data_IF_478607767658
#
_entry.id   IF_478607767658
#
_cell.length_a   1.000
_cell.length_b   1.000
_cell.length_c   1.000
_cell.angle_alpha   90.00
_cell.angle_beta   90.00
_cell.angle_gamma   90.00
#
_symmetry.space_group_name_H-M   'P 1'
#
loop_
_entity.id
_entity.type
_entity.pdbx_description
1 polymer ?
#
# COMPACT_ATOMS: atom_id res chain seq x y z
N UNK A 1 24.63 -33.55 -1.60
CA UNK A 1 24.55 -32.58 -0.63
C UNK A 1 23.68 -31.19 -1.33
N UNK A 2 23.65 -31.14 -2.61
CA UNK A 2 22.95 -30.25 -3.43
C UNK A 2 21.43 -30.01 -3.11
N UNK A 3 20.72 -30.79 -2.83
CA UNK A 3 18.98 -31.06 -2.44
C UNK A 3 18.71 -30.24 -1.21
N UNK A 4 19.32 -30.04 -0.60
CA UNK A 4 18.87 -29.87 0.78
C UNK A 4 19.06 -28.20 0.54
N UNK A 5 20.59 -27.99 -0.29
CA UNK A 5 20.18 -26.28 -0.34
C UNK A 5 19.19 -25.54 -1.50
N UNK A 6 18.73 -26.20 -2.42
CA UNK A 6 17.56 -25.68 -2.93
C UNK A 6 16.38 -25.79 -2.27
N UNK A 7 16.45 -26.72 -1.71
CA UNK A 7 14.86 -26.39 -0.73
C UNK A 7 14.57 -25.15 0.37
N UNK A 8 16.41 -25.17 0.62
CA UNK A 8 16.64 -23.96 1.73
C UNK A 8 16.37 -22.55 0.84
N UNK A 9 16.63 -22.60 -0.42
CA UNK A 9 16.43 -20.80 -0.89
C UNK A 9 15.34 -21.11 -1.59
N UNK A 10 14.64 -22.26 -1.98
CA UNK A 10 13.12 -21.78 -2.25
C UNK A 10 12.23 -21.59 -1.35
N UNK A 11 12.66 -22.48 -0.01
CA UNK A 11 11.45 -22.29 1.54
C UNK A 11 11.91 -21.18 1.96
N UNK A 12 13.30 -20.15 1.94
CA UNK A 12 12.85 -18.92 2.04
C UNK A 12 12.61 -17.73 0.62
N UNK A 13 12.70 -17.83 -0.54
CA UNK A 13 11.90 -17.70 -1.30
C UNK A 13 10.12 -17.15 -1.23
N UNK A 14 9.89 -18.29 -0.80
CA UNK A 14 8.48 -18.52 -0.21
C UNK A 14 8.32 -17.51 0.92
N UNK A 15 8.91 -17.70 1.98
CA UNK A 15 9.01 -17.27 3.03
C UNK A 15 9.33 -15.66 2.56
N UNK A 16 10.42 -15.25 1.86
CA UNK A 16 10.30 -13.82 1.57
C UNK A 16 9.17 -12.93 0.69
N UNK A 17 8.57 -14.04 -0.08
CA UNK A 17 6.94 -13.93 -0.79
C UNK A 17 6.22 -14.02 0.17
N UNK A 18 5.84 -14.72 1.42
CA UNK A 18 5.20 -14.74 2.60
C UNK A 18 5.14 -13.50 3.53
N UNK A 19 6.56 -13.03 3.21
CA UNK A 19 6.77 -11.74 4.35
C UNK A 19 6.82 -10.75 3.33
N UNK A 20 6.20 -10.54 2.28
CA UNK A 20 5.45 -9.61 1.42
C UNK A 20 6.53 -8.30 1.50
N UNK A 21 8.15 -8.84 1.04
CA UNK A 21 8.57 -7.28 0.26
C UNK A 21 7.90 -7.51 -1.66
N UNK A 22 6.97 -8.04 -1.76
CA UNK A 22 6.59 -7.83 -3.75
C UNK A 22 6.19 -6.49 -3.70
N UNK A 23 7.22 -6.04 -4.50
CA UNK A 23 6.66 -4.22 -5.10
C UNK A 23 5.97 -4.98 -6.34
N UNK A 24 4.84 -4.30 -6.71
CA UNK A 24 4.16 -4.50 -7.82
C UNK A 24 4.81 -3.30 -8.53
N UNK A 25 5.08 -2.98 -9.64
CA UNK A 25 5.82 -1.83 -10.88
C UNK A 25 4.88 -1.86 -11.52
N UNK A 26 4.36 -0.81 -11.76
CA UNK A 26 3.59 -0.92 -13.64
C UNK A 26 4.32 0.29 -14.31
N UNK A 27 5.30 -0.53 -15.35
CA UNK A 27 5.71 0.54 -16.74
C UNK A 27 4.90 0.83 -17.73
N UNK A 28 4.77 1.77 -18.24
CA UNK A 28 4.01 2.57 -18.91
C UNK A 28 4.83 2.42 -20.44
N UNK A 29 4.56 2.89 -21.46
CA UNK A 29 5.20 2.74 -22.92
C UNK A 29 6.72 4.00 -22.95
N UNK A 30 5.80 4.92 -22.16
CA UNK A 30 6.68 6.53 -22.21
C UNK A 30 7.71 5.85 -21.34
N UNK A 31 7.60 4.83 -20.15
CA UNK A 31 8.85 4.56 -19.46
C UNK A 31 8.43 5.24 -17.79
N UNK A 32 7.27 5.81 -17.70
CA UNK A 32 6.90 6.35 -16.22
C UNK A 32 6.91 4.65 -15.59
N UNK A 33 7.14 4.79 -14.54
CA UNK A 33 6.80 3.82 -13.28
C UNK A 33 6.23 4.21 -11.92
N UNK A 34 4.84 3.61 -11.93
CA UNK A 34 3.62 3.65 -11.21
C UNK A 34 3.95 2.35 -10.11
N UNK A 35 4.21 2.45 -8.51
CA UNK A 35 4.74 1.52 -7.57
C UNK A 35 4.27 2.13 -5.85
N UNK A 36 4.00 1.23 -5.16
CA UNK A 36 4.08 1.02 -3.49
C UNK A 36 4.86 1.16 -3.17
N UNK A 37 5.16 2.36 -2.76
CA UNK A 37 6.22 2.72 -1.91
C UNK A 37 6.33 2.01 -0.71
N UNK A 38 6.75 0.11 -1.08
CA UNK A 38 7.79 -0.28 0.27
C UNK A 38 9.08 -0.36 0.59
N UNK A 39 9.50 -1.10 1.26
CA UNK A 39 10.87 -0.87 2.01
C UNK A 39 11.52 -0.88 0.63
N UNK A 40 11.14 -1.79 -0.45
CA UNK A 40 12.27 -1.27 -1.54
C UNK A 40 12.55 -0.39 -2.40
N UNK A 41 11.42 0.35 -1.96
CA UNK A 41 10.87 1.61 -2.87
C UNK A 41 12.02 3.04 -2.60
N UNK A 42 13.34 2.95 -1.84
CA UNK A 42 13.99 3.87 -1.85
C UNK A 42 15.33 3.78 -2.97
N UNK A 43 15.24 2.41 -3.70
CA UNK A 43 16.44 2.01 -4.47
C UNK A 43 15.48 2.92 -6.08
N UNK A 44 14.73 2.87 -6.20
CA UNK A 44 14.25 3.90 -7.57
C UNK A 44 13.79 5.52 -7.64
N UNK A 45 14.65 6.15 -6.25
CA UNK A 45 14.30 7.06 -5.93
C UNK A 45 15.76 7.67 -6.27
N UNK A 46 16.85 6.81 -6.62
CA UNK A 46 18.04 7.61 -7.26
C UNK A 46 18.00 7.62 -8.85
N UNK A 47 16.78 6.93 -9.25
CA UNK A 47 16.87 6.76 -10.76
C UNK A 47 16.12 8.39 -11.41
N UNK A 48 15.07 9.40 -11.35
CA UNK A 48 15.04 9.72 -11.31
C UNK A 48 14.08 10.95 -10.22
N UNK A 49 13.03 12.00 -10.70
CA UNK A 49 12.26 12.87 -9.88
C UNK A 49 11.31 11.49 -9.89
N UNK A 50 10.75 11.60 -8.18
CA UNK A 50 10.02 10.47 -7.73
C UNK A 50 9.12 11.51 -7.11
N UNK A 51 7.02 11.43 -8.36
CA UNK A 51 6.25 11.99 -7.35
C UNK A 51 5.44 11.07 -6.77
N UNK A 52 5.83 10.96 -5.17
CA UNK A 52 5.10 10.59 -4.21
C UNK A 52 3.60 10.94 -3.71
N UNK A 53 2.73 10.13 -4.43
CA UNK A 53 1.42 10.49 -3.58
C UNK A 53 0.82 9.17 -2.55
N UNK A 54 -0.18 9.50 -1.73
CA UNK A 54 -0.50 8.43 -0.59
C UNK A 54 -1.20 7.62 -1.37
N UNK A 55 -1.32 6.41 -1.27
CA UNK A 55 -2.78 5.12 -2.16
C UNK A 55 -3.34 5.46 -1.22
N UNK A 56 -3.28 5.59 -0.02
CA UNK A 56 -5.02 5.59 1.00
C UNK A 56 -4.36 6.25 2.09
N UNK A 57 -5.82 6.85 2.50
CA UNK A 57 -5.98 7.65 3.86
C UNK A 57 -6.98 6.35 5.46
N UNK A 58 -5.61 6.08 5.71
CA UNK A 58 -6.42 5.30 7.20
C UNK A 58 -6.65 6.38 8.13
N UNK A 59 -7.72 6.23 8.58
CA UNK A 59 -8.67 7.17 9.32
C UNK A 59 -9.86 6.66 10.04
N UNK A 60 -9.93 7.73 11.61
CA UNK A 60 -11.20 7.32 12.30
C UNK A 60 -12.25 7.31 11.91
N UNK A 61 -13.00 6.15 11.76
CA UNK A 61 -14.48 5.63 11.36
C UNK A 61 -15.57 6.74 11.86
N UNK A 62 -15.55 7.33 13.31
CA UNK A 62 -16.24 8.31 14.00
C UNK A 62 -15.89 9.54 13.03
N UNK A 63 -17.10 10.56 12.75
CA UNK A 63 -16.79 11.71 12.17
C UNK A 63 -16.27 12.83 13.13
N UNK A 64 -16.16 13.04 14.25
CA UNK A 64 -15.81 14.32 14.90
C UNK A 64 -14.40 13.91 15.36
N UNK A 65 -14.37 12.27 15.62
CA UNK A 65 -12.80 12.11 15.73
C UNK A 65 -12.18 12.60 14.37
N UNK A 66 -12.43 11.97 13.29
CA UNK A 66 -12.02 12.42 11.69
C UNK A 66 -11.51 13.70 11.53
N UNK A 67 -12.65 14.72 12.18
CA UNK A 67 -12.39 16.03 11.96
C UNK A 67 -11.07 16.12 12.74
N UNK A 68 -10.81 16.39 13.80
CA UNK A 68 -10.00 16.05 14.81
C UNK A 68 -8.80 15.69 14.21
N UNK A 69 -8.57 14.35 13.67
CA UNK A 69 -7.82 14.14 13.28
C UNK A 69 -7.18 14.55 11.54
N UNK A 70 -7.99 15.01 11.21
CA UNK A 70 -7.82 15.78 9.95
C UNK A 70 -6.87 17.14 10.43
N UNK A 71 -7.98 18.28 11.43
CA UNK A 71 -7.19 19.12 11.91
C UNK A 71 -5.63 19.19 11.89
N UNK A 72 -5.42 18.53 13.09
CA UNK A 72 -4.15 17.59 13.57
C UNK A 72 -3.06 17.65 12.84
N UNK A 73 -3.90 16.93 11.41
CA UNK A 73 -2.80 16.40 10.57
C UNK A 73 -2.43 17.67 9.49
N UNK A 74 -3.32 18.56 9.48
CA UNK A 74 -3.14 20.08 8.88
C UNK A 74 -2.06 20.74 9.62
N UNK A 75 -2.38 21.04 11.20
CA UNK A 75 -1.54 21.87 11.46
C UNK A 75 -0.09 21.44 12.23
N UNK A 76 0.11 19.74 12.38
CA UNK A 76 1.26 19.58 12.50
C UNK A 76 2.02 18.39 11.37
N UNK A 77 3.57 18.44 11.57
CA UNK A 77 4.23 17.96 10.70
C UNK A 77 3.96 16.53 10.93
N UNK A 78 4.05 15.56 9.90
CA UNK A 78 3.64 14.13 9.63
C UNK A 78 4.61 13.29 10.94
N UNK A 79 5.54 13.88 11.04
CA UNK A 79 6.77 13.59 11.83
C UNK A 79 6.73 14.05 13.10
N UNK A 80 6.08 14.94 13.46
CA UNK A 80 5.81 15.17 14.61
C UNK A 80 5.28 14.50 15.46
N UNK A 81 5.28 14.38 17.60
CA UNK A 81 4.85 13.45 18.13
C UNK A 81 3.44 13.44 18.47
N UNK A 82 2.68 14.50 18.45
CA UNK A 82 1.18 14.88 18.40
C UNK A 82 0.82 13.91 16.90
N UNK A 83 1.19 13.83 15.48
CA UNK A 83 0.83 13.04 14.52
C UNK A 83 1.43 11.61 15.03
N UNK A 84 2.42 10.99 15.47
CA UNK A 84 2.41 9.78 16.33
C UNK A 84 1.21 9.42 17.10
N UNK A 85 1.43 10.41 18.14
CA UNK A 85 0.06 10.44 19.49
C UNK A 85 -1.24 10.29 18.67
N UNK A 86 -2.01 10.74 17.76
CA UNK A 86 -3.01 9.94 16.69
C UNK A 86 -3.32 8.82 16.46
N UNK A 87 -2.05 8.21 16.00
CA UNK A 87 -2.06 7.21 15.30
C UNK A 87 -2.08 6.03 16.60
N UNK A 88 -2.36 6.06 17.81
CA UNK A 88 -2.61 5.05 18.71
C UNK A 88 -3.90 5.69 19.77
N UNK A 89 -4.54 6.46 18.71
CA UNK A 89 -6.37 6.30 19.50
C UNK A 89 -6.54 4.85 18.85
N UNK A 90 -7.28 4.97 20.29
CA UNK A 90 -8.41 3.86 20.32
C UNK A 90 -10.00 3.71 19.44
N UNK A 91 -9.83 3.73 18.43
CA UNK A 91 -10.80 3.81 17.77
C UNK A 91 -11.09 3.05 16.93
N UNK A 92 -12.11 3.01 15.84
CA UNK A 92 -12.25 1.94 14.69
C UNK A 92 -11.91 3.05 13.90
N UNK A 93 -10.70 2.11 12.56
CA UNK A 93 -10.33 2.60 11.30
C UNK A 93 -10.91 2.24 10.48
N UNK A 94 -10.50 2.97 9.43
CA UNK A 94 -11.64 2.72 8.16
C UNK A 94 -10.09 3.08 7.10
N UNK A 95 -10.09 2.00 6.04
CA UNK A 95 -9.35 2.17 5.13
C UNK A 95 -10.49 3.02 3.37
N UNK A 96 -9.81 4.09 3.23
CA UNK A 96 -10.17 5.25 2.33
C UNK A 96 -8.95 5.08 1.40
N UNK A 97 -9.61 4.20 0.15
CA UNK A 97 -8.54 4.09 -0.88
C UNK A 97 -9.26 5.25 -2.11
N UNK A 98 -9.55 6.65 -2.09
CA UNK A 98 -10.54 7.03 -3.01
C UNK A 98 -9.26 7.99 -4.22
N UNK A 99 -7.50 8.09 -3.60
CA UNK A 99 -7.00 7.90 -4.31
C UNK A 99 -6.08 7.48 -5.30
N UNK A 100 -6.64 6.15 -5.13
CA UNK A 100 -6.10 5.40 -6.14
C UNK A 100 -7.29 4.34 -6.75
N UNK A 101 -7.99 3.57 -6.04
CA UNK A 101 -8.94 3.06 -6.42
C UNK A 101 -10.57 3.71 -6.09
N UNK A 102 -10.87 4.77 -5.38
CA UNK A 102 -11.56 5.27 -5.53
C UNK A 102 -13.54 4.51 -4.57
N UNK A 103 -12.93 3.94 -3.45
CA UNK A 103 -13.74 3.66 -2.53
C UNK A 103 -13.17 3.22 -1.38
N UNK A 104 -14.04 2.78 -0.32
CA UNK A 104 -13.92 2.68 0.74
C UNK A 104 -13.78 1.22 1.28
N UNK A 105 -13.31 0.84 2.10
CA UNK A 105 -13.24 -0.40 2.16
C UNK A 105 -14.70 -0.44 3.45
N UNK A 106 -15.69 -1.90 3.70
CA UNK A 106 -16.57 -1.80 4.06
C UNK A 106 -16.37 -2.47 5.46
N UNK A 107 -15.10 -3.00 5.67
CA UNK A 107 -14.48 -3.17 7.19
C UNK A 107 -13.73 -2.64 8.09
N UNK A 108 -14.00 -2.33 9.11
CA UNK A 108 -13.20 -1.75 10.47
C UNK A 108 -12.32 -2.47 10.96
N UNK A 109 -11.36 -2.02 11.60
CA UNK A 109 -10.57 -2.19 12.24
C UNK A 109 -10.10 -1.55 13.46
N UNK A 110 -9.95 -2.82 14.55
CA UNK A 110 -10.18 -1.87 16.03
C UNK A 110 -8.61 -1.61 16.20
N UNK A 111 -7.15 -2.47 14.87
CA UNK A 111 -5.76 -2.10 14.92
C UNK A 111 -5.42 -1.19 14.17
N UNK A 112 -4.70 -0.16 14.04
CA UNK A 112 -4.88 0.61 12.84
C UNK A 112 -3.44 0.07 11.85
N UNK A 113 -2.42 -1.09 12.43
CA UNK A 113 -1.69 -1.67 12.12
C UNK A 113 -2.39 -2.74 10.92
N UNK A 114 -3.42 -3.40 11.41
CA UNK A 114 -4.65 -4.62 10.47
C UNK A 114 -5.60 -3.65 9.44
N UNK A 115 -5.46 -2.49 9.75
CA UNK A 115 -6.05 -1.76 8.69
C UNK A 115 -4.65 -1.25 7.63
N UNK A 116 -3.98 -1.05 7.69
CA UNK A 116 -2.96 -0.73 7.11
C UNK A 116 -2.33 -1.99 6.41
N UNK A 117 -2.55 -3.06 7.00
CA UNK A 117 -1.77 -4.50 6.28
C UNK A 117 -3.22 -5.01 5.05
N UNK A 118 -4.68 -4.39 5.70
CA UNK A 118 -5.64 -4.64 4.54
C UNK A 118 -5.26 -3.98 3.18
N UNK A 119 -5.05 -2.17 3.74
CA UNK A 119 -4.84 -1.35 2.73
C UNK A 119 -3.78 -1.80 1.72
N UNK A 120 -3.02 -2.63 2.17
CA UNK A 120 -1.82 -2.83 1.25
C UNK A 120 -2.11 -4.00 0.70
N UNK A 121 -2.35 -5.53 1.15
CA UNK A 121 -3.18 -6.44 0.53
C UNK A 121 -4.42 -6.19 -0.22
N UNK A 122 -5.13 -5.04 -0.45
CA UNK A 122 -6.31 -4.68 -1.18
C UNK A 122 -5.37 -3.81 -2.03
N UNK A 123 -4.60 -3.30 -2.57
CA UNK A 123 -3.86 -2.46 -3.36
C UNK A 123 -2.93 -2.83 -4.14
N UNK A 124 -2.40 -4.36 -3.74
CA UNK A 124 -1.44 -5.35 -4.39
C UNK A 124 -2.45 -6.16 -4.88
N UNK A 125 -3.55 -6.61 -4.75
CA UNK A 125 -4.45 -7.31 -5.14
C UNK A 125 -5.07 -6.47 -6.42
N UNK A 126 -5.63 -5.36 -6.38
CA UNK A 126 -6.36 -4.26 -7.08
C UNK A 126 -5.15 -3.98 -8.48
N UNK A 127 -3.78 -3.64 -7.75
CA UNK A 127 -2.86 -3.56 -9.35
C UNK A 127 -2.83 -5.35 -10.28
N UNK A 128 -2.57 -6.06 -9.66
CA UNK A 128 -2.55 -7.64 -10.38
C UNK A 128 -4.05 -7.71 -11.25
N UNK A 129 -5.00 -7.27 -10.71
CA UNK A 129 -6.20 -7.60 -11.03
C UNK A 129 -6.55 -6.56 -12.49
N UNK A 130 -5.89 -5.68 -12.01
CA UNK A 130 -5.40 -4.06 -13.29
C UNK A 130 -5.08 -4.72 -14.32
N UNK A 131 -3.87 -5.48 -13.89
CA UNK A 131 -2.80 -5.58 -15.32
C UNK A 131 -3.75 -7.05 -15.92
N UNK A 132 -4.38 -7.65 -15.42
CA UNK A 132 -5.34 -8.61 -16.17
C UNK A 132 -5.90 -8.44 -16.89
N UNK A 133 -6.58 -7.21 -16.60
CA UNK A 133 -7.87 -6.79 -17.48
C UNK A 133 -7.44 -6.52 -18.52
N UNK A 134 -6.19 -5.61 -18.28
CA UNK A 134 -5.60 -4.60 -19.40
C UNK A 134 -4.98 -5.85 -20.70
N UNK A 135 -4.40 -6.84 -20.13
CA UNK A 135 -4.07 -7.95 -21.04
C UNK A 135 -5.29 -8.82 -21.57
N UNK A 136 -5.98 -9.12 -20.94
CA UNK A 136 -7.81 -9.42 -21.12
C UNK A 136 -8.19 -8.79 -22.50
N UNK A 137 -8.13 -7.31 -22.49
CA UNK A 137 -8.55 -6.32 -23.57
C UNK A 137 -7.79 -5.96 -24.84
N UNK A 138 -6.34 -6.17 -24.47
CA UNK A 138 -5.39 -6.10 -25.26
C UNK A 138 -5.76 -7.41 -26.29
N UNK A 139 -6.17 -8.88 -25.66
CA UNK A 139 -5.97 -10.31 -26.40
C UNK A 139 -7.12 -9.95 -27.32
N UNK A 140 -8.38 -8.97 -27.12
CA UNK A 140 -9.67 -8.74 -27.90
C UNK A 140 -9.38 -8.09 -28.88
N UNK A 141 -8.23 -7.07 -28.99
CA UNK A 141 -7.96 -6.09 -29.79
C UNK A 141 -6.76 -6.53 -31.19
N UNK A 142 -6.94 -7.62 -31.02
CA UNK A 142 -5.89 -8.34 -31.69
C UNK A 142 -6.61 -9.51 -32.82
#
# INVERSE_FOLDING_TARGET
MAYKRRNYEFEKRCQDIADGKVITVTIDEEGDQVFLKGHGADVFKEIGETKTQRASHVEPDNAVLRLVFHAVRSLVSDASRIAAWTRTWRCLWRVNTKPTAGYILPQRWRNRQEAINAEISFLNNWFVEGENAIQACERQKG
#
